data_IF_844637512472
#
_entry.id   IF_844637512472
#
_cell.length_a   1.000
_cell.length_b   1.000
_cell.length_c   1.000
_cell.angle_alpha   90.00
_cell.angle_beta   90.00
_cell.angle_gamma   90.00
#
_symmetry.space_group_name_H-M   'P 1'
#
loop_
_entity.id
_entity.type
_entity.pdbx_description
1 polymer ?
#
# COMPACT_ATOMS: atom_id res chain seq x y z
N UNK A 1 -2.43 18.87 16.00
CA UNK A 1 -1.61 17.36 15.56
C UNK A 1 -0.35 17.90 15.17
N UNK A 2 0.46 17.75 15.67
CA UNK A 2 2.19 18.42 15.85
C UNK A 2 2.52 18.40 14.52
N UNK A 3 2.64 19.79 13.81
CA UNK A 3 3.22 19.68 11.97
C UNK A 3 4.88 19.19 11.86
N UNK A 4 5.68 18.53 12.70
CA UNK A 4 7.09 18.32 13.18
C UNK A 4 7.22 16.79 13.45
N UNK A 5 7.08 16.43 13.36
CA UNK A 5 7.28 14.63 13.02
C UNK A 5 8.38 14.63 11.92
N UNK A 6 9.70 14.03 11.98
CA UNK A 6 9.95 13.32 10.80
C UNK A 6 10.10 12.32 10.77
N UNK A 7 10.47 11.27 9.74
CA UNK A 7 11.08 9.98 9.85
C UNK A 7 11.97 9.77 8.89
N UNK A 8 12.40 8.33 9.58
CA UNK A 8 13.56 8.34 8.67
C UNK A 8 12.94 7.24 7.74
N UNK A 9 14.35 6.85 6.47
CA UNK A 9 13.87 6.58 5.07
C UNK A 9 13.11 4.99 5.03
N UNK A 10 14.01 4.24 6.90
CA UNK A 10 13.39 3.16 6.28
C UNK A 10 11.49 3.13 6.86
N UNK A 11 11.10 3.79 7.82
CA UNK A 11 10.47 4.39 8.31
C UNK A 11 9.08 5.24 7.36
N UNK A 12 9.78 6.16 6.43
CA UNK A 12 9.27 6.28 5.30
C UNK A 12 8.79 5.32 4.09
N UNK A 13 9.68 4.12 3.37
CA UNK A 13 9.87 3.39 3.18
C UNK A 13 8.69 2.31 3.26
N UNK A 14 8.22 2.15 4.59
CA UNK A 14 7.59 1.49 5.23
C UNK A 14 6.13 2.07 4.92
N UNK A 15 5.85 3.10 5.47
CA UNK A 15 4.65 3.41 5.08
C UNK A 15 4.37 3.88 3.55
N UNK A 16 5.46 3.95 3.11
CA UNK A 16 4.77 3.58 1.11
C UNK A 16 4.69 2.10 1.03
N UNK A 17 4.87 1.50 1.85
CA UNK A 17 5.02 0.27 1.06
C UNK A 17 5.87 -0.04 0.59
N UNK A 18 7.04 0.11 0.20
CA UNK A 18 8.17 -0.29 -0.60
C UNK A 18 9.25 -0.53 0.58
N UNK A 19 10.05 -1.17 0.00
CA UNK A 19 11.76 -1.62 0.13
C UNK A 19 12.63 -0.26 0.07
N UNK A 20 13.39 -0.22 1.06
CA UNK A 20 14.41 1.35 1.37
C UNK A 20 15.10 1.85 0.22
N UNK A 21 15.66 0.32 -0.55
CA UNK A 21 16.54 0.39 -1.93
C UNK A 21 15.38 0.93 -2.96
N UNK A 22 14.32 0.81 -2.54
CA UNK A 22 12.71 1.13 -3.92
C UNK A 22 12.85 2.52 -3.97
N UNK A 23 13.03 2.91 -2.56
CA UNK A 23 12.85 5.11 -2.14
C UNK A 23 14.15 5.32 -2.61
N UNK A 24 14.82 4.81 -2.46
CA UNK A 24 16.28 5.52 -2.43
C UNK A 24 16.94 5.69 -4.04
N UNK A 25 16.12 4.53 -4.91
CA UNK A 25 15.99 4.32 -6.59
C UNK A 25 15.59 5.66 -7.26
N UNK A 26 14.05 5.50 -6.25
CA UNK A 26 13.19 6.95 -6.94
C UNK A 26 13.98 8.24 -6.90
N UNK A 27 14.71 8.71 -5.78
CA UNK A 27 15.19 9.77 -5.32
C UNK A 27 16.46 10.14 -6.36
N UNK A 28 17.12 8.76 -6.09
CA UNK A 28 18.19 9.21 -7.48
C UNK A 28 17.80 8.55 -8.76
N UNK A 29 16.69 8.84 -9.56
CA UNK A 29 16.19 8.93 -10.91
C UNK A 29 15.23 10.02 -11.17
N UNK A 30 15.27 10.94 -10.08
CA UNK A 30 14.17 12.59 -9.93
C UNK A 30 12.67 12.36 -9.57
N UNK A 31 11.99 10.64 -9.68
CA UNK A 31 10.96 10.19 -9.68
C UNK A 31 9.91 10.98 -7.91
N UNK A 32 11.09 11.24 -7.47
CA UNK A 32 10.89 11.82 -6.03
C UNK A 32 11.62 13.31 -5.75
N UNK A 33 11.25 14.83 -4.74
CA UNK A 33 12.20 15.16 -4.39
C UNK A 33 13.59 14.46 -3.74
N UNK A 34 14.59 15.46 -3.40
CA UNK A 34 15.29 14.99 -2.62
C UNK A 34 15.20 15.04 -1.63
N UNK A 35 15.17 13.83 -0.34
CA UNK A 35 14.88 14.45 0.91
C UNK A 35 15.88 15.24 2.02
N UNK A 36 15.35 15.93 2.54
CA UNK A 36 15.92 16.59 3.81
C UNK A 36 16.78 15.61 4.28
N UNK A 37 18.13 16.84 5.20
CA UNK A 37 18.95 15.87 5.77
C UNK A 37 19.07 17.05 6.91
N UNK A 38 18.85 15.80 7.94
CA UNK A 38 19.29 16.28 9.43
C UNK A 38 20.79 16.79 9.49
N UNK A 39 21.35 17.25 10.91
CA UNK A 39 22.37 17.87 11.18
C UNK A 39 23.48 16.89 11.09
N UNK A 40 23.25 15.13 11.25
CA UNK A 40 23.66 14.00 10.75
C UNK A 40 23.79 13.48 9.48
N UNK A 41 23.36 14.36 8.43
CA UNK A 41 23.32 13.75 7.33
C UNK A 41 22.53 13.32 7.13
N UNK A 42 21.36 12.44 7.96
CA UNK A 42 20.71 11.48 7.98
C UNK A 42 19.15 12.15 6.79
N UNK A 43 18.69 11.17 5.93
CA UNK A 43 17.39 11.52 5.38
C UNK A 43 16.14 11.50 6.59
N UNK A 44 15.63 12.65 5.66
CA UNK A 44 14.40 13.35 6.92
C UNK A 44 12.89 13.44 6.39
N UNK A 45 11.94 12.81 5.93
CA UNK A 45 10.82 13.09 5.52
C UNK A 45 9.70 13.09 6.16
N UNK A 46 8.95 14.54 5.94
CA UNK A 46 7.41 14.64 6.71
C UNK A 46 6.73 13.82 6.14
N UNK A 47 5.47 13.90 7.07
CA UNK A 47 4.37 13.05 6.32
C UNK A 47 3.95 13.46 5.27
N UNK A 48 3.45 14.45 4.74
CA UNK A 48 3.43 15.37 3.94
C UNK A 48 3.89 15.70 2.51
N UNK A 49 5.56 14.87 3.29
CA UNK A 49 6.39 14.53 1.83
C UNK A 49 5.79 13.04 1.49
N UNK A 50 5.89 11.98 2.54
CA UNK A 50 5.50 10.87 2.11
C UNK A 50 4.28 10.66 1.39
N UNK A 51 3.28 12.01 1.32
CA UNK A 51 1.87 11.38 1.45
C UNK A 51 2.32 11.93 -0.67
N UNK A 52 3.33 13.06 -0.55
CA UNK A 52 3.08 13.78 -1.84
C UNK A 52 4.02 12.64 -3.13
N UNK A 53 4.66 11.83 -2.34
CA UNK A 53 5.25 10.95 -2.61
C UNK A 53 4.49 9.55 -3.11
N UNK A 54 3.39 9.64 -2.42
CA UNK A 54 2.81 8.55 -2.69
C UNK A 54 1.64 9.28 -3.63
N UNK A 55 1.33 10.00 -3.95
CA UNK A 55 0.50 10.72 -5.25
C UNK A 55 0.81 10.69 -6.20
N UNK A 56 1.84 10.99 -6.02
CA UNK A 56 3.35 11.14 -6.94
C UNK A 56 3.35 9.36 -7.96
N UNK A 57 3.38 8.22 -7.10
CA UNK A 57 4.04 6.92 -7.36
C UNK A 57 2.58 6.45 -7.94
N UNK A 58 1.48 6.22 -7.41
CA UNK A 58 0.68 5.31 -6.78
C UNK A 58 -0.85 6.24 -7.64
N UNK A 59 -0.53 8.17 -7.96
CA UNK A 59 -1.89 8.34 -8.24
C UNK A 59 -2.69 8.67 -7.08
N UNK A 60 -3.07 10.15 -7.76
CA UNK A 60 -4.69 10.28 -6.44
C UNK A 60 -5.50 10.12 -6.08
N UNK A 61 -5.90 8.70 -6.83
CA UNK A 61 -6.86 7.79 -6.29
C UNK A 61 -6.62 6.60 -5.61
N UNK A 62 -5.21 7.02 -4.66
CA UNK A 62 -5.06 5.72 -3.71
C UNK A 62 -5.02 6.97 -2.07
N UNK A 63 -5.99 6.57 -1.42
CA UNK A 63 -6.47 7.30 -0.19
C UNK A 63 -5.31 7.43 0.83
N UNK A 64 -5.30 8.31 1.70
CA UNK A 64 -4.19 9.10 2.66
C UNK A 64 -3.73 8.16 3.33
N UNK A 65 -2.45 8.09 3.92
CA UNK A 65 -1.50 7.29 5.10
C UNK A 65 -2.06 7.64 6.07
N UNK A 66 -3.53 7.19 6.64
CA UNK A 66 -3.83 7.40 8.12
C UNK A 66 -3.09 6.50 8.59
N UNK A 67 -2.03 5.74 9.22
CA UNK A 67 -1.54 4.76 9.50
C UNK A 67 -0.64 5.04 10.58
N UNK A 68 -1.09 4.56 11.70
CA UNK A 68 -0.01 4.23 13.09
C UNK A 68 0.90 3.15 12.64
N UNK A 69 2.62 3.02 12.34
CA UNK A 69 3.30 2.23 11.76
C UNK A 69 3.45 1.23 12.75
N UNK A 70 2.83 0.62 13.87
CA UNK A 70 3.05 -0.34 15.36
C UNK A 70 2.55 -1.92 14.83
N UNK A 71 1.79 -2.02 13.86
CA UNK A 71 1.28 -3.27 13.98
C UNK A 71 1.04 -4.11 12.94
N UNK A 72 1.70 -3.87 11.76
CA UNK A 72 1.68 -4.84 10.36
C UNK A 72 2.02 -6.23 10.82
N UNK A 73 2.04 -6.93 11.71
CA UNK A 73 1.82 -8.12 12.34
C UNK A 73 1.80 -8.94 11.19
N UNK A 74 2.55 -10.69 11.12
CA UNK A 74 2.14 -11.59 10.41
C UNK A 74 0.86 -12.60 10.19
N UNK A 75 -0.18 -11.75 11.22
CA UNK A 75 -1.41 -12.19 10.97
C UNK A 75 -2.77 -11.86 9.93
N UNK A 76 -2.08 -10.76 9.48
CA UNK A 76 -2.92 -10.24 8.61
C UNK A 76 -2.86 -10.46 6.87
N UNK A 77 -2.74 -11.89 7.02
CA UNK A 77 -2.73 -12.45 5.64
C UNK A 77 -3.73 -13.40 5.27
N UNK A 78 -4.66 -13.46 4.18
CA UNK A 78 -5.15 -14.69 3.91
C UNK A 78 -4.77 -15.00 2.57
N UNK A 79 -4.29 -16.40 2.26
CA UNK A 79 -3.93 -17.14 1.23
C UNK A 79 -5.58 -17.53 0.77
N UNK A 80 -5.41 -17.52 -0.51
CA UNK A 80 -6.50 -17.82 -1.55
C UNK A 80 -6.69 -18.05 -2.46
N UNK A 81 -7.72 -18.05 -3.23
CA UNK A 81 -7.94 -18.47 -4.77
C UNK A 81 -9.33 -17.54 -5.59
N UNK A 82 -8.20 -16.88 -6.66
CA UNK A 82 -9.65 -16.28 -7.21
C UNK A 82 -10.72 -17.09 -7.14
N UNK A 83 -11.68 -16.94 -7.26
CA UNK A 83 -13.16 -16.87 -7.46
C UNK A 83 -13.38 -16.41 -8.55
N UNK A 84 -13.64 -15.10 -8.86
CA UNK A 84 -13.99 -14.29 -10.41
C UNK A 84 -13.30 -12.62 -9.72
N UNK A 85 -13.30 -12.51 -11.29
CA UNK A 85 -12.87 -10.88 -11.51
C UNK A 85 -13.90 -10.50 -12.73
N UNK A 86 -14.34 -9.28 -12.08
CA UNK A 86 -15.36 -8.54 -12.62
C UNK A 86 -14.92 -7.37 -13.01
N UNK A 87 -14.97 -6.43 -14.22
CA UNK A 87 -14.36 -5.18 -14.90
C UNK A 87 -15.52 -4.24 -15.25
N UNK A 88 -15.37 -3.34 -14.59
CA UNK A 88 -16.33 -2.12 -14.57
C UNK A 88 -15.74 -0.74 -14.68
N UNK A 89 -15.85 0.13 -16.05
CA UNK A 89 -15.02 0.92 -16.19
C UNK A 89 -13.49 0.68 -15.81
N UNK A 90 -13.11 1.47 -14.45
CA UNK A 90 -11.65 1.49 -14.31
C UNK A 90 -11.46 0.83 -13.07
N UNK A 91 -12.74 0.23 -12.11
CA UNK A 91 -12.64 -0.53 -10.65
C UNK A 91 -12.78 -1.86 -11.88
N UNK A 92 -12.49 -3.11 -10.49
CA UNK A 92 -12.68 -4.64 -10.43
C UNK A 92 -12.79 -4.94 -9.62
N UNK A 93 -13.91 -5.78 -9.36
CA UNK A 93 -13.91 -6.92 -8.29
C UNK A 93 -13.59 -7.63 -8.52
N UNK A 94 -12.94 -8.41 -7.39
CA UNK A 94 -12.30 -9.59 -6.99
C UNK A 94 -12.75 -10.40 -6.06
N UNK A 95 -13.17 -11.12 -6.54
CA UNK A 95 -13.66 -12.21 -5.44
C UNK A 95 -12.39 -13.40 -5.32
N UNK A 96 -12.59 -13.44 -3.87
CA UNK A 96 -10.95 -14.34 -3.22
C UNK A 96 -11.44 -15.12 -2.36
N UNK A 97 -11.76 -16.54 -2.81
CA UNK A 97 -12.32 -17.74 -1.67
C UNK A 97 -10.64 -17.96 -1.00
N UNK A 98 -11.23 -17.73 0.29
CA UNK A 98 -9.78 -18.23 1.13
C UNK A 98 -10.46 -19.29 2.11
N UNK A 99 -9.77 -20.18 2.73
CA UNK A 99 -9.68 -21.23 3.98
C UNK A 99 -10.89 -22.07 2.99
N UNK A 100 -11.33 -22.07 1.87
CA UNK A 100 -12.42 -22.77 1.10
C UNK A 100 -13.67 -22.17 1.87
N UNK A 101 -13.98 -21.82 3.05
CA UNK A 101 -15.18 -21.82 3.61
C UNK A 101 -15.88 -19.95 3.27
N UNK A 102 -14.80 -19.17 3.30
CA UNK A 102 -15.49 -17.53 3.29
C UNK A 102 -14.59 -17.10 2.14
N UNK A 103 -15.23 -16.25 1.50
CA UNK A 103 -15.23 -15.31 0.11
C UNK A 103 -14.95 -13.55 1.44
N UNK A 104 -13.80 -13.32 0.47
CA UNK A 104 -12.92 -11.45 0.50
C UNK A 104 -13.19 -11.11 -0.67
N UNK A 105 -14.00 -10.18 -0.54
CA UNK A 105 -14.63 -9.18 -1.80
C UNK A 105 -13.18 -8.05 -2.12
N UNK A 106 -12.64 -7.74 -2.79
CA UNK A 106 -11.75 -6.69 -3.03
C UNK A 106 -12.15 -6.33 -4.48
N UNK A 107 -12.14 -4.88 -4.28
CA UNK A 107 -12.29 -3.71 -5.22
C UNK A 107 -10.79 -2.85 -5.35
N UNK A 108 -10.71 -2.94 -6.28
CA UNK A 108 -9.23 -2.79 -6.86
C UNK A 108 -9.46 -2.11 -8.52
N UNK A 109 -8.13 -1.05 -8.61
CA UNK A 109 -8.18 -0.58 -10.25
C UNK A 109 -8.12 -1.51 -11.29
N UNK A 110 -8.61 -1.24 -12.35
CA UNK A 110 -8.44 -2.43 -13.59
C UNK A 110 -6.88 -2.67 -13.50
N UNK A 111 -6.23 -1.78 -13.90
CA UNK A 111 -4.74 -1.85 -14.47
C UNK A 111 -3.91 -2.59 -12.91
N UNK A 112 -4.61 -2.72 -12.00
CA UNK A 112 -3.89 -2.94 -10.61
C UNK A 112 -4.01 -4.40 -10.90
N UNK A 113 -5.33 -5.23 -11.44
CA UNK A 113 -5.84 -6.61 -11.57
C UNK A 113 -5.00 -7.03 -12.68
N UNK A 114 -4.65 -6.44 -13.71
CA UNK A 114 -3.95 -6.49 -15.12
C UNK A 114 -2.61 -6.78 -14.87
N UNK A 115 -2.01 -6.41 -14.14
CA UNK A 115 -0.13 -6.08 -13.40
C UNK A 115 -0.30 -7.38 -12.33
N UNK A 116 -1.03 -7.98 -11.98
CA UNK A 116 -1.47 -8.94 -10.96
C UNK A 116 -1.38 -10.00 -11.78
N UNK A 117 -2.24 -10.09 -13.67
CA UNK A 117 -2.45 -11.20 -13.95
C UNK A 117 -3.59 -12.20 -13.34
N UNK A 118 -4.55 -11.48 -12.64
CA UNK A 118 -5.55 -11.75 -11.53
C UNK A 118 -6.71 -12.43 -12.69
N UNK A 119 -6.73 -13.98 -12.58
CA UNK A 119 -8.42 -14.77 -13.03
C UNK A 119 -8.37 -15.54 -12.31
N UNK A 120 -9.60 -16.43 -12.74
CA UNK A 120 -10.14 -17.40 -11.82
C UNK A 120 -9.07 -18.15 -11.74
N UNK A 121 -9.14 -19.43 -10.53
CA UNK A 121 -7.88 -19.53 -10.54
C UNK A 121 -6.90 -19.40 -9.83
N UNK A 122 -6.54 -18.06 -9.72
CA UNK A 122 -4.93 -17.15 -9.66
C UNK A 122 -4.93 -17.48 -8.32
N UNK A 123 -3.95 -18.16 -7.37
CA UNK A 123 -3.64 -17.93 -6.39
C UNK A 123 -2.84 -17.03 -5.44
N UNK A 124 -3.27 -16.19 -4.52
CA UNK A 124 -3.40 -15.00 -4.37
C UNK A 124 -3.02 -14.69 -2.49
N UNK A 125 -2.65 -13.91 -2.20
CA UNK A 125 -2.34 -13.57 -0.72
C UNK A 125 -3.12 -12.48 -0.48
N UNK A 126 -4.02 -12.28 0.15
CA UNK A 126 -4.75 -11.03 0.21
C UNK A 126 -4.45 -10.26 1.64
N UNK A 127 -4.20 -8.94 1.48
CA UNK A 127 -3.15 -8.03 2.93
C UNK A 127 -4.32 -7.37 3.26
N UNK A 128 -4.46 -7.39 4.57
CA UNK A 128 -5.97 -6.29 5.34
C UNK A 128 -4.60 -6.00 6.21
N UNK A 129 -5.36 -4.38 6.34
CA UNK A 129 -4.34 -3.22 7.16
C UNK A 129 -5.98 -3.55 8.15
N UNK A 130 -5.70 -3.29 9.54
CA UNK A 130 -6.37 -3.05 10.27
C UNK A 130 -7.31 -1.87 10.14
N UNK A 131 -7.17 -0.67 10.14
CA UNK A 131 -7.33 0.74 9.59
C UNK A 131 -8.99 0.02 8.62
N UNK A 132 -8.95 -0.49 7.73
CA UNK A 132 -10.02 -0.69 6.50
C UNK A 132 -10.88 -1.42 7.30
N UNK A 133 -10.78 -2.09 8.75
CA UNK A 133 -12.08 -2.97 8.88
C UNK A 133 -13.07 -2.36 9.62
N UNK A 134 -13.88 -2.70 9.58
CA UNK A 134 -15.42 -2.09 10.59
C UNK A 134 -15.80 -3.54 11.14
N UNK A 135 -15.80 -3.36 12.57
CA UNK A 135 -16.90 -3.67 13.42
C UNK A 135 -18.16 -3.87 13.69
N UNK A 136 -19.20 -4.71 13.77
CA UNK A 136 -20.66 -4.16 14.16
C UNK A 136 -21.19 -5.33 15.15
N UNK A 137 -21.75 -5.30 16.06
CA UNK A 137 -22.82 -6.19 16.89
C UNK A 137 -24.05 -6.03 16.41
#
# INVERSE_FOLDING_TARGET
MSKDQSFSIETAAQMLGVAKGTLLAWEKKGRIPPAKRDERGWRQYTIQDIEAMRREVYGAEFPSLDISTAEVGTSNRFAGVVHSVESEGLLSEVVVEVEGEHRLVVHMPRKACLRLALRKGSRVTVWVRPEDLILSR
#
